data_IF_230377513075
#
_entry.id   IF_230377513075
#
_cell.length_a   1.000
_cell.length_b   1.000
_cell.length_c   1.000
_cell.angle_alpha   90.00
_cell.angle_beta   90.00
_cell.angle_gamma   90.00
#
_symmetry.space_group_name_H-M   'P 1'
#
loop_
_entity.id
_entity.type
_entity.pdbx_description
1 polymer ?
#
# COMPACT_ATOMS: atom_id res chain seq x y z
N UNK A 1 -2.98 -18.64 41.83
CA UNK A 1 -3.24 -18.39 41.68
C UNK A 1 -2.55 -17.85 41.11
N UNK A 2 -2.04 -17.91 41.12
CA UNK A 2 -1.30 -17.05 40.32
C UNK A 2 -1.57 -16.63 39.54
N UNK A 3 -1.86 -16.84 39.43
CA UNK A 3 -2.56 -15.86 38.75
C UNK A 3 -1.45 -15.17 38.05
N UNK A 4 -0.59 -14.85 38.25
CA UNK A 4 0.47 -14.09 37.29
C UNK A 4 0.27 -14.84 35.46
N UNK A 5 0.19 -15.94 35.67
CA UNK A 5 0.38 -16.59 34.56
C UNK A 5 -1.01 -16.10 33.42
N UNK A 6 -1.79 -15.17 33.68
CA UNK A 6 -2.44 -14.75 32.56
C UNK A 6 -2.02 -13.38 32.43
N UNK A 7 -1.57 -12.83 33.08
CA UNK A 7 -0.27 -11.52 33.04
C UNK A 7 0.75 -11.58 31.57
N UNK A 8 1.71 -12.85 31.80
CA UNK A 8 2.27 -12.76 31.07
C UNK A 8 2.22 -12.93 29.16
N UNK A 9 0.69 -13.72 29.15
CA UNK A 9 1.18 -13.74 27.67
C UNK A 9 0.49 -12.42 26.89
N UNK A 10 -0.12 -11.93 28.32
CA UNK A 10 -1.00 -9.89 27.49
C UNK A 10 0.25 -9.08 27.55
N UNK A 11 1.62 -9.48 28.33
CA UNK A 11 2.86 -8.61 28.30
C UNK A 11 3.54 -8.81 27.44
N UNK A 12 3.45 -10.41 26.91
CA UNK A 12 4.05 -10.42 25.18
C UNK A 12 3.38 -9.71 24.28
N UNK A 13 1.73 -9.09 23.94
CA UNK A 13 1.46 -8.70 22.83
C UNK A 13 1.96 -7.30 23.28
N UNK A 14 1.70 -6.76 23.97
CA UNK A 14 2.49 -5.38 24.82
C UNK A 14 3.31 -5.18 24.06
N UNK A 15 4.69 -5.76 24.21
CA UNK A 15 5.98 -5.12 23.88
C UNK A 15 6.33 -6.01 22.86
N UNK A 16 5.06 -6.35 21.60
CA UNK A 16 4.78 -6.27 20.66
C UNK A 16 4.74 -4.60 19.66
N UNK A 17 3.87 -4.54 20.38
CA UNK A 17 3.16 -3.15 19.76
C UNK A 17 4.49 -2.32 20.23
N UNK A 18 4.85 -2.61 21.48
CA UNK A 18 5.79 -1.43 21.33
C UNK A 18 7.15 -0.83 20.80
N UNK A 19 7.19 -2.51 20.04
CA UNK A 19 8.52 -2.62 19.07
C UNK A 19 8.39 -1.67 17.71
N UNK A 20 6.96 -1.76 17.39
CA UNK A 20 6.62 -0.57 16.58
C UNK A 20 6.57 1.47 17.15
N UNK A 21 6.55 1.11 17.85
CA UNK A 21 6.64 2.67 18.42
C UNK A 21 8.01 3.45 19.10
N UNK A 22 8.82 2.42 19.22
CA UNK A 22 10.48 3.26 19.51
C UNK A 22 11.42 3.32 18.24
N UNK A 23 10.71 2.66 16.88
CA UNK A 23 11.77 2.80 15.93
C UNK A 23 11.54 4.20 15.45
N UNK A 24 12.84 4.11 14.59
CA UNK A 24 12.82 5.34 13.69
C UNK A 24 11.72 4.83 12.39
N UNK A 25 10.97 5.73 11.49
CA UNK A 25 10.13 5.59 10.99
C UNK A 25 11.05 4.88 9.27
N UNK A 26 11.84 5.95 9.46
CA UNK A 26 12.82 5.72 8.01
C UNK A 26 13.69 4.13 8.05
N UNK A 27 13.56 3.90 9.10
CA UNK A 27 14.29 2.22 9.25
C UNK A 27 13.46 1.46 9.09
N UNK A 28 12.27 1.55 8.63
CA UNK A 28 11.23 0.79 8.58
C UNK A 28 11.13 0.08 7.35
N UNK A 29 10.91 -0.97 6.72
CA UNK A 29 10.91 -2.00 5.57
C UNK A 29 9.28 -2.27 4.74
N UNK A 30 9.06 -1.38 4.10
CA UNK A 30 7.56 -1.58 3.29
C UNK A 30 7.82 -1.98 2.34
N UNK A 31 7.15 -3.53 1.96
CA UNK A 31 7.33 -3.68 0.61
C UNK A 31 6.62 -3.41 -0.43
N UNK A 32 6.74 -3.67 -1.77
CA UNK A 32 6.67 -3.01 -2.50
C UNK A 32 6.06 -3.86 -3.47
N UNK A 33 6.14 -3.82 -5.11
CA UNK A 33 5.25 -4.65 -5.83
C UNK A 33 6.02 -5.06 -6.51
N UNK A 34 5.45 -5.89 -7.67
CA UNK A 34 6.33 -6.96 -8.46
C UNK A 34 7.29 -6.13 -9.13
N UNK A 35 6.56 -4.47 -10.06
CA UNK A 35 7.21 -3.83 -10.68
C UNK A 35 7.82 -2.37 -9.92
N UNK A 36 6.62 -1.87 -9.44
CA UNK A 36 6.82 -0.91 -8.84
C UNK A 36 7.77 -0.53 -7.16
N UNK A 37 8.52 0.02 -6.58
CA UNK A 37 8.83 0.15 -5.56
C UNK A 37 7.74 1.31 -4.77
N UNK A 38 7.54 1.06 -3.22
CA UNK A 38 6.57 2.46 -2.55
C UNK A 38 7.41 3.59 -2.55
N UNK A 39 6.54 4.31 -3.27
CA UNK A 39 6.97 5.88 -2.83
C UNK A 39 6.85 6.45 -1.79
N UNK A 40 7.76 7.55 -1.21
CA UNK A 40 8.08 7.65 -0.18
C UNK A 40 6.44 8.38 0.64
N UNK A 41 5.65 9.36 0.19
CA UNK A 41 4.77 9.93 0.38
C UNK A 41 3.25 8.79 0.77
N UNK A 42 3.36 7.95 -0.02
CA UNK A 42 3.09 6.48 0.59
C UNK A 42 3.55 5.99 1.88
N UNK A 43 4.43 5.95 1.41
CA UNK A 43 5.31 4.98 2.70
C UNK A 43 5.65 5.39 3.99
N UNK A 44 5.12 7.20 4.31
CA UNK A 44 5.33 7.73 5.11
C UNK A 44 3.73 6.88 6.10
N UNK A 45 2.85 7.11 5.00
CA UNK A 45 1.41 7.17 5.53
C UNK A 45 1.11 5.73 6.09
N UNK A 46 1.63 4.72 5.51
CA UNK A 46 1.69 3.40 5.94
C UNK A 46 1.76 3.26 6.87
N UNK A 47 3.71 3.41 7.17
CA UNK A 47 4.46 3.44 8.59
C UNK A 47 3.71 4.48 9.74
N UNK A 48 3.04 5.63 9.43
CA UNK A 48 2.16 6.25 10.38
C UNK A 48 1.20 5.45 11.23
N UNK A 49 0.65 4.41 10.24
CA UNK A 49 -0.57 3.73 10.79
C UNK A 49 0.32 2.10 11.08
N UNK A 50 0.02 1.79 12.08
CA UNK A 50 0.42 0.23 11.83
C UNK A 50 -0.34 -0.86 12.06
N UNK A 51 -1.94 -0.56 11.74
CA UNK A 51 -2.81 -1.77 10.86
C UNK A 51 -3.06 -1.75 9.59
N UNK A 52 -2.50 -0.21 9.15
CA UNK A 52 -2.93 -0.27 7.90
C UNK A 52 -1.28 -0.87 6.91
N UNK A 53 0.09 -0.70 7.88
CA UNK A 53 0.80 -1.07 7.71
C UNK A 53 0.91 -2.97 7.18
N UNK A 54 0.46 -3.52 8.48
CA UNK A 54 0.25 -4.47 8.78
C UNK A 54 -1.23 -5.42 7.27
N UNK A 55 -1.97 -4.35 7.18
CA UNK A 55 -2.51 -4.63 5.98
C UNK A 55 -1.84 -4.88 4.63
N UNK A 56 -0.62 -3.94 4.52
CA UNK A 56 -0.32 -3.82 3.60
C UNK A 56 0.53 -5.05 3.47
N UNK A 57 1.47 -5.67 4.52
CA UNK A 57 2.03 -6.59 4.32
C UNK A 57 1.64 -7.72 3.80
N UNK A 58 -0.25 -7.72 4.53
CA UNK A 58 -0.58 -8.97 4.11
C UNK A 58 -0.91 -8.92 2.79
N UNK A 59 -0.79 -8.12 2.22
CA UNK A 59 -0.95 -8.35 0.66
C UNK A 59 -0.11 -8.96 -0.27
N UNK A 60 -0.38 -9.53 -1.24
CA UNK A 60 0.43 -10.28 -2.05
C UNK A 60 1.43 -9.22 -2.96
N UNK A 61 2.80 -9.22 -3.73
CA UNK A 61 3.49 -8.45 -4.22
C UNK A 61 2.35 -8.03 -5.44
N UNK A 62 1.63 -8.90 -5.96
CA UNK A 62 1.00 -7.82 -6.93
C UNK A 62 0.18 -7.44 -6.87
N UNK A 63 -0.73 -7.54 -5.79
CA UNK A 63 -1.89 -6.84 -5.42
C UNK A 63 -1.08 -5.71 -4.47
N UNK A 64 -0.06 -5.44 -4.10
CA UNK A 64 0.52 -3.90 -3.65
C UNK A 64 1.13 -3.55 -4.93
N UNK A 65 1.69 -3.82 -5.85
CA UNK A 65 1.85 -3.49 -6.97
C UNK A 65 0.82 -2.90 -7.69
N UNK A 66 -0.64 -3.06 -7.93
CA UNK A 66 -1.58 -2.82 -8.28
C UNK A 66 -1.80 -1.38 -7.57
N UNK A 67 -2.10 -1.10 -6.45
CA UNK A 67 -2.48 -0.11 -5.26
C UNK A 67 -1.31 0.60 -5.64
N UNK A 68 0.34 0.57 -5.69
CA UNK A 68 1.30 1.51 -6.19
C UNK A 68 1.32 1.95 -7.16
N UNK A 69 1.27 1.24 -8.28
CA UNK A 69 0.39 2.33 -9.64
C UNK A 69 -0.69 2.88 -9.79
N UNK A 70 -1.81 2.53 -9.34
CA UNK A 70 -2.78 3.24 -9.21
C UNK A 70 -2.64 4.45 -8.32
N UNK A 71 -1.92 4.05 -7.07
CA UNK A 71 -1.48 6.11 -6.62
C UNK A 71 -0.48 6.58 -7.56
N UNK A 72 0.17 6.24 -8.22
CA UNK A 72 0.97 6.98 -9.58
C UNK A 72 0.81 7.44 -10.55
N UNK A 73 -0.68 6.62 -11.12
CA UNK A 73 -1.63 6.96 -11.90
C UNK A 73 -1.60 8.65 -12.02
N UNK A 74 -2.46 9.10 -11.01
CA UNK A 74 -2.37 10.87 -11.78
C UNK A 74 -1.77 11.27 -11.53
N UNK A 75 -2.09 12.70 -12.55
CA UNK A 75 -0.85 13.61 -12.71
C UNK A 75 -0.77 14.67 -11.60
N UNK A 76 -1.69 15.19 -11.24
CA UNK A 76 -2.04 15.97 -10.08
C UNK A 76 -2.02 15.48 -8.83
N UNK A 77 -1.06 16.44 -8.20
CA UNK A 77 -0.58 15.61 -6.43
C UNK A 77 -1.31 15.79 -5.90
N UNK A 78 -2.78 16.46 -5.76
CA UNK A 78 -3.97 16.69 -5.21
C UNK A 78 -4.01 14.74 -5.32
N UNK A 79 -4.72 15.11 -6.13
CA UNK A 79 -5.04 13.76 -6.91
C UNK A 79 -4.71 12.62 -6.06
N UNK A 80 -2.85 12.45 -6.32
CA UNK A 80 -2.56 11.34 -5.61
C UNK A 80 -2.26 11.23 -4.30
N UNK A 81 -2.90 12.52 -3.58
CA UNK A 81 -2.98 12.62 -1.90
C UNK A 81 -4.09 12.24 -1.66
N UNK A 82 -5.11 12.26 -2.74
CA UNK A 82 -6.83 11.54 -2.56
C UNK A 82 -6.21 9.94 -2.35
N UNK A 83 -5.82 9.40 -3.42
CA UNK A 83 -5.45 8.08 -3.59
C UNK A 83 -4.79 7.46 -2.44
N UNK A 84 -3.62 8.24 -2.19
CA UNK A 84 -3.31 7.58 -0.60
C UNK A 84 -3.90 7.45 0.32
N UNK A 85 -4.59 8.57 0.31
CA UNK A 85 -5.97 8.42 1.62
C UNK A 85 -6.71 7.53 1.46
N UNK A 86 -7.36 7.39 0.10
CA UNK A 86 -8.59 6.15 0.28
C UNK A 86 -7.84 4.81 -0.10
N UNK A 87 -5.92 4.72 -0.35
CA UNK A 87 -5.54 3.60 -0.07
C UNK A 87 -5.41 3.12 1.46
N UNK A 88 -5.23 3.84 2.31
CA UNK A 88 -4.80 3.46 3.61
C UNK A 88 -6.56 3.24 4.17
N UNK A 89 -7.68 3.92 3.91
CA UNK A 89 -8.90 3.54 4.22
C UNK A 89 -9.30 2.28 3.93
N UNK A 90 -9.34 2.01 2.50
CA UNK A 90 -9.66 0.78 2.10
C UNK A 90 -9.15 -0.76 2.92
N UNK A 91 -7.85 -0.34 2.96
CA UNK A 91 -6.60 -1.60 3.23
C UNK A 91 -7.36 -1.64 4.73
N UNK A 92 -7.90 -0.72 5.33
CA UNK A 92 -8.73 -0.82 7.12
C UNK A 92 -9.55 -2.07 6.85
N UNK A 93 -10.35 -1.24 5.92
CA UNK A 93 -11.69 -2.28 5.94
C UNK A 93 -11.25 -3.61 4.71
N UNK A 94 -10.10 -4.08 4.62
CA UNK A 94 -10.35 -5.18 4.24
C UNK A 94 -9.82 -5.42 2.57
N UNK A 95 -10.24 -4.48 2.30
CA UNK A 95 -10.00 -4.08 0.48
C UNK A 95 -8.50 -4.29 0.08
N UNK A 96 -8.35 -5.65 -1.15
CA UNK A 96 -6.89 -5.89 -1.64
C UNK A 96 -6.44 -5.36 -2.89
N UNK A 97 -7.30 -4.44 -3.36
CA UNK A 97 -7.01 -3.97 -4.50
C UNK A 97 -7.82 -2.38 -5.02
N UNK A 98 -7.50 -1.65 -5.48
CA UNK A 98 -8.15 -0.63 -6.03
C UNK A 98 -9.47 -0.97 -6.57
N UNK A 99 -10.41 -0.10 -6.06
CA UNK A 99 -11.73 -0.36 -6.88
C UNK A 99 -11.48 0.18 -8.63
N UNK A 100 -12.38 -0.23 -9.32
CA UNK A 100 -12.43 0.19 -10.65
C UNK A 100 -11.14 0.41 -11.61
N UNK A 101 -9.99 -0.57 -11.18
CA UNK A 101 -8.68 0.22 -11.49
C UNK A 101 -8.43 -0.73 -12.96
N UNK A 102 -8.11 -0.80 -13.61
CA UNK A 102 -7.63 -1.85 -14.89
C UNK A 102 -6.58 -2.56 -14.66
N UNK A 103 -5.45 -2.07 -13.71
CA UNK A 103 -4.93 -2.71 -13.72
C UNK A 103 -3.09 -2.10 -14.05
N UNK A 104 -1.91 -2.91 -13.60
CA UNK A 104 -0.45 -1.84 -13.34
C UNK A 104 -0.66 -2.02 -15.34
N UNK A 105 0.13 -1.34 -15.76
CA UNK A 105 0.24 -1.17 -17.17
C UNK A 105 1.46 -1.31 -17.13
N UNK A 106 2.40 -1.43 -16.48
CA UNK A 106 4.05 -1.46 -16.84
C UNK A 106 4.13 -3.07 -15.96
N UNK A 107 3.66 -4.11 -16.16
CA UNK A 107 3.22 -5.52 -16.01
C UNK A 107 4.25 -6.07 -17.12
N UNK A 108 5.20 -6.95 -17.11
CA UNK A 108 5.22 -7.54 -18.60
C UNK A 108 4.89 -9.17 -18.23
N UNK A 109 4.37 -9.64 -17.65
CA UNK A 109 3.48 -10.73 -17.51
C UNK A 109 1.92 -10.42 -17.70
N UNK A 110 1.84 -9.73 -18.72
CA UNK A 110 0.37 -9.54 -19.44
C UNK A 110 -0.12 -8.84 -20.15
N UNK A 111 -0.02 -8.87 -21.13
CA UNK A 111 -0.53 -8.08 -22.79
C UNK A 111 -1.67 -6.95 -21.71
N UNK A 112 -1.45 -5.84 -22.18
CA UNK A 112 -2.42 -4.57 -22.47
C UNK A 112 -3.46 -5.16 -23.32
N UNK A 113 -4.92 -4.99 -22.71
CA UNK A 113 -5.70 -4.82 -23.34
C UNK A 113 -5.85 -3.49 -24.34
N UNK A 114 -7.00 -4.14 -25.38
CA UNK A 114 -7.16 -3.10 -26.39
C UNK A 114 -7.57 -1.51 -25.75
N UNK A 115 -8.43 -1.55 -24.75
CA UNK A 115 -8.76 -0.42 -23.68
C UNK A 115 -7.87 0.09 -23.41
N UNK A 116 -6.64 -0.44 -22.62
CA UNK A 116 -6.06 0.08 -21.91
C UNK A 116 -5.46 0.73 -22.48
N UNK A 117 -4.60 0.48 -23.88
CA UNK A 117 -3.80 0.62 -24.80
C UNK A 117 -4.39 2.08 -25.39
N UNK A 118 -5.16 2.05 -25.77
CA UNK A 118 -6.66 2.97 -25.83
C UNK A 118 -6.42 4.38 -25.21
N UNK A 119 -6.58 4.01 -23.75
CA UNK A 119 -6.82 5.10 -22.79
C UNK A 119 -4.71 5.93 -22.56
N UNK A 120 -3.92 4.40 -22.70
CA UNK A 120 -2.70 5.25 -22.68
C UNK A 120 -2.36 5.73 -23.85
N UNK A 121 -2.43 5.67 -25.19
CA UNK A 121 -2.71 6.27 -25.75
C UNK A 121 -2.80 7.75 -25.72
N UNK A 122 -4.47 8.39 -25.55
CA UNK A 122 -4.49 9.41 -25.02
C UNK A 122 -4.32 10.16 -24.14
N UNK A 123 -3.90 9.46 -23.02
CA UNK A 123 -3.00 9.91 -21.71
C UNK A 123 -1.42 10.44 -22.40
N UNK A 124 -1.02 9.63 -23.36
CA UNK A 124 -0.04 10.23 -23.76
C UNK A 124 0.14 11.97 -24.62
N UNK A 125 -0.68 11.45 -25.58
CA UNK A 125 -1.26 12.86 -26.64
C UNK A 125 -1.34 14.23 -25.87
N UNK A 126 -1.94 13.93 -24.02
CA UNK A 126 -2.74 14.70 -23.25
C UNK A 126 -1.43 15.47 -22.70
N UNK A 127 -0.58 14.39 -22.90
CA UNK A 127 0.80 14.85 -21.86
C UNK A 127 1.67 15.91 -22.88
N UNK A 128 1.96 15.29 -24.06
CA UNK A 128 2.54 16.39 -25.29
C UNK A 128 2.26 17.55 -25.45
#
# INVERSE_FOLDING_TARGET
MRRGLGAAPTQGCLRANRSYDGRSMSSRVVSGGVVHTVPMDLRRVLIARPRALAAWEDLTPLARNEWICWVLWPKKAETRRQHIQRLRSELLEGKRRPCCWFGCTHRKDKELSPSVRWVLSRRDKASA
#
